data_IF_444237446591
#
_entry.id   IF_444237446591
#
_cell.length_a   1.000
_cell.length_b   1.000
_cell.length_c   1.000
_cell.angle_alpha   90.00
_cell.angle_beta   90.00
_cell.angle_gamma   90.00
#
_symmetry.space_group_name_H-M   'P 1'
#
loop_
_entity.id
_entity.type
_entity.pdbx_description
1 polymer ?
#
# COMPACT_ATOMS: atom_id res chain seq x y z
N UNK A 1 0.40 14.12 7.69
CA UNK A 1 0.53 12.61 7.13
C UNK A 1 1.21 12.12 6.24
N UNK A 2 1.37 11.17 6.40
CA UNK A 2 2.32 10.56 4.77
C UNK A 2 1.76 9.55 4.39
N UNK A 3 1.94 10.14 3.28
CA UNK A 3 0.97 8.80 1.81
C UNK A 3 2.17 7.77 1.57
N UNK A 4 1.79 7.14 1.00
CA UNK A 4 2.84 5.89 0.12
C UNK A 4 3.01 6.59 -1.35
N UNK A 5 2.38 7.06 -1.78
CA UNK A 5 2.55 7.68 -3.10
C UNK A 5 1.74 8.82 -3.43
N UNK A 6 2.14 9.20 -4.96
CA UNK A 6 1.82 10.93 -5.06
C UNK A 6 0.04 10.73 -5.15
N UNK A 7 -0.41 9.47 -5.71
CA UNK A 7 -2.14 9.16 -5.35
C UNK A 7 -2.45 9.16 -4.39
N UNK A 8 -1.88 8.24 -3.56
CA UNK A 8 -2.31 8.27 -1.94
C UNK A 8 -2.04 10.11 -1.14
N UNK A 9 -1.24 10.31 -1.50
CA UNK A 9 -1.32 11.51 -1.13
C UNK A 9 -2.06 13.02 -1.34
N UNK A 10 -2.55 12.57 -2.97
CA UNK A 10 -3.74 13.36 -3.43
C UNK A 10 -5.04 13.24 -3.00
N UNK A 11 -5.60 11.83 -2.23
CA UNK A 11 -6.60 11.25 -2.00
C UNK A 11 -6.60 11.85 -0.30
N UNK A 12 -5.23 11.73 0.42
CA UNK A 12 -5.48 12.45 1.64
C UNK A 12 -5.41 13.91 1.79
N UNK A 13 -5.13 15.01 0.56
CA UNK A 13 -4.98 16.27 0.56
C UNK A 13 -6.74 16.58 0.40
N UNK A 14 -7.42 15.91 -0.49
CA UNK A 14 -9.13 15.74 -0.83
C UNK A 14 -9.24 15.49 -0.10
N UNK A 15 -9.24 14.61 1.03
CA UNK A 15 -9.69 14.49 2.67
C UNK A 15 -9.76 15.59 3.46
N UNK A 16 -8.61 16.62 3.30
CA UNK A 16 -8.45 17.72 4.09
C UNK A 16 -7.56 17.98 5.10
N UNK A 17 -5.71 16.17 4.30
CA UNK A 17 -4.83 16.38 5.27
C UNK A 17 -3.79 16.95 4.56
N UNK A 18 -3.19 17.22 5.71
CA UNK A 18 -1.79 17.67 5.17
C UNK A 18 -0.58 16.66 4.85
N UNK A 19 -0.48 17.15 4.16
CA UNK A 19 1.45 16.20 3.77
C UNK A 19 2.18 16.27 3.95
N UNK A 20 3.51 15.45 4.26
CA UNK A 20 4.90 15.30 4.84
C UNK A 20 4.97 14.53 3.31
N UNK A 21 6.10 14.37 2.61
CA UNK A 21 6.78 13.71 1.90
C UNK A 21 8.30 13.32 1.97
N UNK A 22 8.39 11.82 2.40
CA UNK A 22 9.88 11.50 2.73
C UNK A 22 9.90 9.93 2.72
N UNK A 23 11.07 8.87 2.45
CA UNK A 23 10.83 7.34 1.85
C UNK A 23 10.42 7.05 3.66
N UNK A 24 9.94 5.48 3.16
CA UNK A 24 9.28 4.80 4.37
C UNK A 24 10.36 4.31 5.41
N UNK A 25 11.06 4.91 5.19
CA UNK A 25 12.51 3.97 5.95
C UNK A 25 12.39 5.53 7.33
N UNK A 26 12.00 6.38 7.24
CA UNK A 26 12.05 7.60 8.21
C UNK A 26 10.89 8.02 8.69
N UNK A 27 10.04 6.48 9.26
CA UNK A 27 8.17 7.29 9.58
C UNK A 27 8.49 6.42 10.78
N UNK A 28 9.34 5.93 11.13
CA UNK A 28 9.58 5.86 13.14
C UNK A 28 9.73 7.21 13.36
N UNK A 29 11.10 8.19 12.66
CA UNK A 29 11.10 9.39 13.65
C UNK A 29 10.51 10.28 13.47
N UNK A 30 9.86 10.34 12.15
CA UNK A 30 8.90 11.16 11.85
C UNK A 30 7.48 11.41 12.66
N UNK A 31 7.03 10.02 13.17
CA UNK A 31 6.10 9.56 13.89
C UNK A 31 6.15 10.00 15.51
N UNK A 32 7.26 9.82 16.16
CA UNK A 32 8.20 9.97 17.23
C UNK A 32 8.82 11.06 17.37
N UNK A 33 8.96 12.03 16.65
CA UNK A 33 8.95 13.36 16.84
C UNK A 33 7.85 14.66 16.43
N UNK A 34 6.40 13.50 16.47
CA UNK A 34 5.44 14.65 15.74
C UNK A 34 5.57 15.29 14.56
N UNK A 35 6.49 15.05 13.52
CA UNK A 35 6.54 15.76 12.09
C UNK A 35 5.27 15.15 11.18
N UNK A 36 4.70 13.84 11.68
CA UNK A 36 3.57 13.97 10.83
C UNK A 36 2.39 12.79 12.34
N UNK A 37 1.19 12.93 12.31
CA UNK A 37 0.43 12.57 13.04
C UNK A 37 -0.15 11.22 11.91
N UNK A 38 0.12 10.44 11.36
CA UNK A 38 -0.05 9.17 11.03
C UNK A 38 0.76 8.91 9.77
N UNK A 39 0.82 8.09 9.28
CA UNK A 39 1.66 7.33 8.87
C UNK A 39 0.60 6.38 7.79
N UNK A 40 0.99 6.16 6.54
CA UNK A 40 0.32 4.81 5.62
C UNK A 40 1.29 4.42 5.22
N UNK A 41 1.02 2.92 5.51
CA UNK A 41 1.95 1.61 4.46
C UNK A 41 1.25 0.14 4.60
N UNK A 42 2.18 -0.58 4.09
CA UNK A 42 1.81 -2.29 4.34
C UNK A 42 1.87 -2.45 5.52
N UNK A 43 0.59 -3.48 6.14
CA UNK A 43 0.39 -4.09 7.15
C UNK A 43 2.06 -4.82 7.98
N UNK A 44 3.23 -5.68 6.76
CA UNK A 44 4.49 -5.99 7.45
C UNK A 44 5.24 -4.56 7.50
N UNK A 45 5.07 -3.63 6.75
CA UNK A 45 6.36 -2.23 7.00
C UNK A 45 5.42 -1.85 8.28
N UNK A 46 4.29 -1.55 8.90
CA UNK A 46 3.78 -1.03 10.02
C UNK A 46 4.79 -2.20 10.82
N UNK A 47 4.74 -3.40 10.96
CA UNK A 47 5.51 -4.68 12.23
C UNK A 47 6.64 -3.94 11.92
N UNK A 48 7.34 -4.17 10.67
CA UNK A 48 8.98 -4.39 10.35
C UNK A 48 9.43 -2.52 11.02
N UNK A 49 8.60 -1.79 10.69
CA UNK A 49 9.53 -0.52 11.66
C UNK A 49 8.73 -0.51 12.87
N UNK A 50 7.97 -1.13 13.36
CA UNK A 50 7.99 -1.20 14.80
C UNK A 50 7.14 0.33 15.14
N UNK A 51 6.18 0.23 14.07
CA UNK A 51 4.87 1.32 14.18
C UNK A 51 4.22 1.87 15.65
N UNK A 52 4.03 0.55 16.15
CA UNK A 52 3.53 -0.08 17.51
C UNK A 52 3.86 0.81 18.50
N UNK A 53 5.14 0.80 18.39
CA UNK A 53 6.08 2.14 19.56
C UNK A 53 5.50 3.32 19.70
N UNK A 54 5.32 4.07 18.28
CA UNK A 54 4.90 5.12 18.30
C UNK A 54 3.59 5.38 17.63
N UNK A 55 2.75 4.67 17.78
CA UNK A 55 1.44 4.73 17.06
C UNK A 55 0.44 4.29 18.28
N UNK A 56 -0.70 4.90 18.40
CA UNK A 56 -1.08 4.79 19.48
C UNK A 56 -2.57 4.38 19.22
N UNK A 57 -2.87 4.26 18.17
CA UNK A 57 -4.15 3.84 16.89
C UNK A 57 -3.71 3.31 15.59
N UNK A 58 -4.68 2.14 15.32
CA UNK A 58 -4.33 1.53 14.00
C UNK A 58 -5.75 1.38 13.50
N UNK A 59 -5.74 1.65 11.85
CA UNK A 59 -6.96 1.07 10.99
C UNK A 59 -6.08 0.11 9.69
N UNK A 60 -6.57 -0.97 10.21
CA UNK A 60 -6.34 -2.43 9.66
C UNK A 60 -6.66 -2.46 8.22
N UNK A 61 -6.13 -3.64 7.22
CA UNK A 61 -6.94 -3.63 6.30
C UNK A 61 -8.19 -4.41 6.22
N UNK A 62 -8.44 -5.45 7.49
CA UNK A 62 -9.30 -6.84 7.71
C UNK A 62 -10.73 -5.62 7.13
N UNK A 63 -11.81 -6.81 6.90
CA UNK A 63 -12.90 -6.12 6.53
C UNK A 63 -12.84 -5.77 4.99
N UNK A 64 -12.53 -4.27 4.88
CA UNK A 64 -12.38 -3.62 3.76
C UNK A 64 -10.82 -3.20 3.96
N UNK A 65 -10.52 -2.60 2.70
CA UNK A 65 -8.82 -1.72 2.31
C UNK A 65 -9.28 -1.26 0.90
N UNK A 66 -8.98 0.09 1.05
CA UNK A 66 -8.43 0.57 -0.76
C UNK A 66 -6.92 0.63 -0.41
N UNK A 67 -6.06 0.29 0.12
CA UNK A 67 -4.84 0.71 0.01
C UNK A 67 -4.40 -0.42 -0.51
N UNK A 68 -3.95 -1.04 -1.36
CA UNK A 68 -2.99 -2.07 -2.34
C UNK A 68 -1.51 -0.94 -2.95
N UNK A 69 -0.91 -1.52 -2.75
CA UNK A 69 0.46 -1.32 -3.23
C UNK A 69 1.16 -2.03 -3.80
N UNK A 70 1.70 -2.27 -5.57
CA UNK A 70 2.09 -3.29 -5.78
C UNK A 70 3.69 -2.96 -6.36
N UNK A 71 3.96 -3.68 -5.33
CA UNK A 71 5.74 -4.21 -4.94
C UNK A 71 6.18 -5.23 -5.62
N UNK A 72 6.31 -5.57 -6.66
CA UNK A 72 7.70 -6.59 -7.53
C UNK A 72 8.54 -6.69 -7.14
N UNK A 73 9.09 -7.96 -7.31
CA UNK A 73 10.08 -8.65 -7.15
C UNK A 73 11.00 -7.94 -8.77
N UNK A 74 11.17 -6.95 -8.73
CA UNK A 74 11.89 -7.03 -10.12
C UNK A 74 13.61 -7.22 -10.61
N UNK A 75 13.63 -7.71 -11.85
CA UNK A 75 15.40 -7.61 -12.40
C UNK A 75 15.07 -7.03 -13.26
N UNK A 76 16.87 -6.94 -13.80
CA UNK A 76 17.37 -6.03 -14.70
C UNK A 76 16.89 -7.35 -15.98
N UNK A 77 16.15 -5.88 -17.20
CA UNK A 77 15.94 -6.62 -18.20
C UNK A 77 17.48 -6.88 -19.46
N UNK A 78 18.23 -5.64 -18.76
CA UNK A 78 19.87 -6.32 -19.41
C UNK A 78 20.49 -7.82 -19.29
N UNK A 79 20.12 -8.02 -17.59
CA UNK A 79 20.75 -8.81 -16.74
C UNK A 79 19.94 -10.28 -17.55
N UNK A 80 18.69 -10.06 -17.24
CA UNK A 80 18.04 -11.43 -17.47
C UNK A 80 17.89 -11.78 -18.63
N UNK A 81 17.97 -10.57 -20.07
CA UNK A 81 18.51 -11.10 -21.36
C UNK A 81 19.53 -11.95 -21.80
N UNK A 82 20.73 -11.72 -20.90
CA UNK A 82 21.99 -12.19 -21.21
C UNK A 82 21.77 -13.94 -20.78
N UNK A 83 21.41 -14.52 -19.82
CA UNK A 83 20.74 -15.55 -19.27
C UNK A 83 20.64 -16.42 -20.57
N UNK A 84 21.07 -17.58 -20.39
CA UNK A 84 20.10 -18.88 -21.19
C UNK A 84 18.72 -18.90 -20.89
N UNK A 85 18.38 -19.93 -22.30
CA UNK A 85 16.90 -19.88 -22.12
C UNK A 85 16.40 -20.55 -21.16
N UNK A 86 17.14 -21.69 -20.50
CA UNK A 86 16.73 -22.16 -19.41
C UNK A 86 16.65 -21.61 -17.69
N UNK A 87 18.01 -20.50 -18.00
CA UNK A 87 17.56 -20.04 -16.66
C UNK A 87 16.79 -18.80 -16.52
N UNK A 88 16.84 -18.21 -17.85
CA UNK A 88 15.49 -17.61 -17.83
C UNK A 88 14.14 -18.07 -17.67
N UNK A 89 14.14 -19.24 -17.87
CA UNK A 89 12.64 -20.39 -17.61
C UNK A 89 12.56 -20.26 -16.08
N UNK A 90 13.84 -20.63 -15.38
CA UNK A 90 13.77 -20.58 -14.06
C UNK A 90 13.43 -19.42 -13.25
N UNK A 91 13.87 -18.40 -13.92
CA UNK A 91 13.71 -16.63 -13.01
C UNK A 91 12.44 -16.62 -12.97
N UNK A 92 11.42 -17.19 -13.93
CA UNK A 92 9.87 -16.98 -14.09
C UNK A 92 9.32 -17.93 -13.43
N UNK A 93 9.58 -19.19 -13.68
CA UNK A 93 8.96 -20.10 -12.96
C UNK A 93 9.01 -19.86 -11.50
N UNK A 94 10.05 -19.39 -10.87
CA UNK A 94 10.35 -19.20 -9.78
C UNK A 94 9.59 -17.99 -8.98
N UNK A 95 9.53 -16.75 -9.79
CA UNK A 95 9.15 -15.67 -9.46
C UNK A 95 7.43 -15.84 -9.74
N UNK A 96 6.74 -16.77 -10.24
CA UNK A 96 5.74 -17.33 -10.11
C UNK A 96 5.18 -17.98 -9.05
N UNK A 97 6.09 -18.80 -8.77
CA UNK A 97 5.88 -19.78 -7.47
C UNK A 97 5.81 -18.68 -6.39
N UNK A 98 6.22 -17.75 -6.51
CA UNK A 98 6.61 -16.80 -5.18
C UNK A 98 5.29 -16.10 -4.82
N UNK A 99 4.53 -15.89 -6.26
CA UNK A 99 3.12 -15.08 -6.08
C UNK A 99 2.23 -15.59 -5.51
N UNK A 100 1.93 -16.72 -5.12
CA UNK A 100 0.80 -17.80 -3.69
C UNK A 100 1.58 -17.47 -2.75
N UNK A 101 2.92 -17.62 -2.23
CA UNK A 101 3.66 -17.01 -0.69
C UNK A 101 3.18 -15.66 -0.41
N UNK A 102 3.69 -14.71 -1.73
CA UNK A 102 3.29 -13.63 -1.09
C UNK A 102 2.27 -12.90 -1.26
N UNK A 103 1.15 -13.56 -1.27
CA UNK A 103 -0.60 -13.00 -1.33
C UNK A 103 -0.60 -13.66 0.26
N UNK A 104 -0.32 -15.47 0.54
CA UNK A 104 -0.63 -15.72 1.68
C UNK A 104 0.01 -15.21 3.14
N UNK A 105 1.31 -14.62 2.48
CA UNK A 105 1.60 -13.79 3.71
C UNK A 105 1.21 -12.32 4.22
N UNK A 106 0.76 -11.64 2.93
CA UNK A 106 0.30 -10.51 3.16
C UNK A 106 -1.04 -10.59 3.51
N UNK A 107 -2.03 -11.53 3.37
CA UNK A 107 -3.18 -11.90 4.41
C UNK A 107 -3.13 -11.86 6.09
N UNK A 108 -1.62 -12.60 5.99
CA UNK A 108 -1.76 -12.85 7.53
C UNK A 108 -1.15 -11.99 8.08
N UNK A 109 -0.09 -10.92 7.45
CA UNK A 109 0.41 -9.78 8.14
C UNK A 109 -0.94 -8.95 8.53
N UNK A 110 -1.72 -9.39 7.46
CA UNK A 110 -3.21 -7.91 8.42
C UNK A 110 -3.37 -8.44 9.51
N UNK A 111 -3.99 -8.98 9.59
CA UNK A 111 -4.40 -10.09 11.13
C UNK A 111 -3.01 -9.98 11.59
N UNK A 112 -1.88 -10.10 11.85
CA UNK A 112 -1.05 -10.14 12.92
C UNK A 112 -0.27 -8.32 12.74
N UNK A 113 -0.65 -7.47 12.25
CA UNK A 113 -0.62 -6.37 12.65
C UNK A 113 -2.04 -6.09 13.44
N UNK A 114 -3.29 -6.38 13.47
CA UNK A 114 -4.22 -6.01 14.56
C UNK A 114 -4.04 -7.02 15.49
N UNK A 115 -3.44 -7.94 15.72
CA UNK A 115 -3.03 -8.68 17.43
C UNK A 115 -1.70 -8.18 17.88
N UNK A 116 -1.31 -7.49 17.16
CA UNK A 116 0.05 -6.45 17.51
C UNK A 116 -0.33 -5.38 18.35
N UNK A 117 -1.18 -4.52 17.95
CA UNK A 117 -1.90 -3.55 18.00
C UNK A 117 -2.24 -3.92 19.56
N UNK A 118 -3.61 -4.61 18.80
CA UNK A 118 -4.15 -5.09 20.72
C UNK A 118 -3.54 -5.53 21.71
N UNK A 119 -2.55 -6.24 21.29
CA UNK A 119 -1.60 -6.86 22.66
C UNK A 119 -1.27 -5.72 23.19
N UNK A 120 -0.36 -4.71 22.97
CA UNK A 120 0.30 -3.36 23.31
C UNK A 120 -1.19 -2.43 24.12
N UNK A 121 -2.18 -2.88 23.73
CA UNK A 121 -3.53 -1.93 24.93
C UNK A 121 -4.07 -0.36 23.80
N UNK A 122 -3.24 -0.26 22.55
CA UNK A 122 -3.89 0.17 21.54
C UNK A 122 -4.86 0.01 20.42
N UNK A 123 -5.42 0.91 20.28
CA UNK A 123 -7.15 0.98 19.49
C UNK A 123 -7.09 0.76 17.75
N UNK A 124 -7.86 -0.94 18.18
CA UNK A 124 -7.83 -1.41 16.54
C UNK A 124 -8.80 -0.99 16.03
N UNK A 125 -8.84 -0.62 14.65
CA UNK A 125 -10.13 -0.36 14.22
C UNK A 125 -10.25 -1.48 12.88
N UNK A 126 -11.56 -1.23 12.04
CA UNK A 126 -11.37 -2.19 10.83
C UNK A 126 -12.42 -0.69 10.41
N UNK A 127 -12.47 -0.84 8.80
CA UNK A 127 -13.33 -0.02 8.03
C UNK A 127 -14.55 -0.43 7.51
N UNK A 128 -15.82 0.58 7.90
CA UNK A 128 -16.94 -0.16 7.45
C UNK A 128 -17.39 -0.34 5.60
N UNK A 129 -18.29 -0.63 5.28
CA UNK A 129 -18.62 -0.28 3.32
C UNK A 129 -18.84 1.01 3.27
N UNK A 130 -19.50 1.40 4.19
CA UNK A 130 -19.70 3.22 3.85
C UNK A 130 -18.28 3.93 3.80
N UNK A 131 -17.56 3.95 4.65
CA UNK A 131 -16.01 4.74 5.07
C UNK A 131 -15.49 3.76 3.71
N UNK A 132 -15.17 2.57 3.56
CA UNK A 132 -14.81 2.55 1.79
C UNK A 132 -15.37 3.21 1.10
N UNK A 133 -16.67 3.13 0.98
CA UNK A 133 -17.06 3.77 -0.40
C UNK A 133 -17.15 5.72 -0.53
N UNK A 134 -16.81 6.50 0.54
CA UNK A 134 -16.42 7.19 0.71
C UNK A 134 -14.94 7.40 0.41
N UNK A 135 -14.60 6.89 0.97
CA UNK A 135 -12.44 6.61 0.26
C UNK A 135 -12.56 6.38 -1.30
N UNK A 136 -13.86 5.67 -1.89
CA UNK A 136 -13.61 5.33 -3.67
C UNK A 136 -13.71 6.34 -4.36
N UNK A 137 -14.94 7.50 -3.63
CA UNK A 137 -15.46 8.57 -4.09
C UNK A 137 -14.14 9.62 -3.98
N UNK A 138 -13.16 9.75 -3.00
CA UNK A 138 -12.27 10.50 -2.91
C UNK A 138 -11.08 10.54 -4.13
N UNK A 139 -10.99 9.22 -4.31
CA UNK A 139 -9.84 8.28 -5.08
C UNK A 139 -10.49 9.38 -6.38
N UNK A 140 -12.15 8.76 -6.63
CA UNK A 140 -12.40 9.52 -8.17
C UNK A 140 -12.35 10.81 -8.37
N UNK A 141 -12.47 11.65 -7.52
CA UNK A 141 -12.48 13.12 -7.51
C UNK A 141 -10.92 13.55 -7.71
N UNK A 142 -9.72 12.82 -7.22
CA UNK A 142 -8.48 13.06 -6.77
C UNK A 142 -7.35 12.08 -7.73
N UNK A 143 -7.09 11.18 -6.90
CA UNK A 143 -6.27 10.49 -7.67
C UNK A 143 -6.38 9.65 -9.49
N UNK A 144 -7.75 9.46 -9.47
CA UNK A 144 -8.15 9.06 -10.86
C UNK A 144 -8.11 10.14 -11.88
N UNK A 145 -8.62 11.03 -11.91
CA UNK A 145 -8.48 12.53 -11.93
C UNK A 145 -7.04 12.97 -12.87
N UNK A 146 -6.34 12.92 -11.32
CA UNK A 146 -4.72 13.49 -11.58
C UNK A 146 -4.14 12.56 -12.75
N UNK A 147 -4.40 10.75 -12.59
CA UNK A 147 -3.69 10.07 -13.42
C UNK A 147 -4.40 9.94 -15.06
N UNK A 148 -5.50 9.77 -15.09
CA UNK A 148 -6.19 10.48 -16.13
C UNK A 148 -5.73 11.38 -16.86
N UNK A 149 -5.25 12.58 -16.52
CA UNK A 149 -4.99 13.76 -17.03
C UNK A 149 -3.38 13.61 -17.12
N UNK A 150 -2.77 12.79 -16.49
CA UNK A 150 -0.88 13.59 -16.29
C UNK A 150 -0.39 11.81 -16.54
N UNK A 151 -1.01 10.86 -16.54
CA UNK A 151 -0.29 9.65 -17.30
C UNK A 151 -0.68 9.21 -18.72
N UNK A 152 0.23 9.06 -19.33
CA UNK A 152 0.21 7.94 -20.66
C UNK A 152 -0.55 7.17 -20.71
N UNK A 153 -1.90 7.26 -21.15
CA UNK A 153 -2.77 6.20 -21.49
C UNK A 153 -3.47 6.21 -19.78
N UNK A 154 -3.59 6.81 -19.21
CA UNK A 154 -4.00 6.85 -17.65
C UNK A 154 -5.27 6.28 -17.90
N UNK A 155 -5.94 7.49 -18.41
CA UNK A 155 -7.87 7.13 -18.56
C UNK A 155 -8.40 5.76 -18.98
N UNK A 156 -7.37 5.23 -19.59
CA UNK A 156 -8.02 3.84 -20.48
C UNK A 156 -7.43 2.53 -19.61
N UNK A 157 -5.96 3.39 -18.49
CA UNK A 157 -6.31 2.06 -17.50
C UNK A 157 -6.55 1.44 -16.59
N UNK A 158 -7.69 3.04 -16.22
CA UNK A 158 -8.56 3.21 -15.01
C UNK A 158 -9.50 2.24 -15.57
N UNK A 159 -9.91 2.24 -16.63
CA UNK A 159 -11.51 1.63 -17.43
C UNK A 159 -10.79 0.15 -17.73
N UNK A 160 -9.36 -0.30 -17.97
CA UNK A 160 -9.06 -1.54 -18.08
C UNK A 160 -9.21 -2.30 -16.13
N UNK A 161 -9.00 -1.07 -15.33
CA UNK A 161 -9.07 -1.46 -13.78
C UNK A 161 -10.24 -1.97 -13.22
N UNK A 162 -11.47 -0.92 -13.85
CA UNK A 162 -12.80 -0.64 -13.73
C UNK A 162 -13.28 -2.21 -14.30
N UNK A 163 -12.55 -2.58 -15.10
CA UNK A 163 -13.69 -3.51 -15.97
C UNK A 163 -12.87 -5.54 -15.64
N UNK A 164 -12.18 -5.43 -14.55
CA UNK A 164 -11.65 -6.49 -13.74
C UNK A 164 -12.82 -6.82 -12.59
N UNK A 165 -13.48 -8.25 -12.93
CA UNK A 165 -14.73 -8.90 -11.50
C UNK A 165 -14.16 -8.81 -10.72
N UNK A 166 -14.98 -8.67 -9.68
CA UNK A 166 -14.49 -8.41 -8.19
C UNK A 166 -14.07 -10.07 -7.93
#
# INVERSE_FOLDING_TARGET
MRGASKMIELMLQAAGGAIASFPSNESYNAMQSGVVDAIWTSSASLMSFRMNEVAKFITTAQDHSFWYMFEPLLMSKATYDKLTPDQQKIVMDVGHSLEKFSLEACKADDNKVADLYAKSGDKVSTMTAQQFDMWKDIARKSAYKYFADHVKDGAKLIQMTEAVPD
#
